data_IF_072764681796
#
_entry.id   IF_072764681796
#
_cell.length_a   1.000
_cell.length_b   1.000
_cell.length_c   1.000
_cell.angle_alpha   90.00
_cell.angle_beta   90.00
_cell.angle_gamma   90.00
#
_symmetry.space_group_name_H-M   'P 1'
#
loop_
_entity.id
_entity.type
_entity.pdbx_description
1 polymer ?
#
# COMPACT_ATOMS: atom_id res chain seq x y z
N UNK A 1 -21.78 -6.62 -5.87
CA UNK A 1 -21.84 -7.55 -7.03
C UNK A 1 -23.08 -8.63 -6.51
N UNK A 2 -24.42 -8.07 -6.36
CA UNK A 2 -25.79 -8.41 -6.11
C UNK A 2 -26.03 -10.12 -7.35
N UNK A 3 -27.11 -10.83 -6.47
CA UNK A 3 -27.75 -11.66 -7.88
C UNK A 3 -28.15 -11.22 -8.79
N UNK A 4 -28.90 -10.38 -9.14
CA UNK A 4 -29.10 -9.22 -10.19
C UNK A 4 -28.24 -9.19 -11.06
N UNK A 5 -27.31 -8.54 -10.74
CA UNK A 5 -25.70 -8.44 -11.49
C UNK A 5 -25.25 -9.29 -12.16
N UNK A 6 -25.26 -10.13 -11.13
CA UNK A 6 -24.57 -11.75 -11.62
C UNK A 6 -25.06 -12.68 -12.45
N UNK A 7 -26.39 -12.58 -12.38
CA UNK A 7 -27.71 -13.39 -12.97
C UNK A 7 -27.29 -13.04 -14.81
N UNK A 8 -26.65 -12.22 -15.37
CA UNK A 8 -26.49 -11.91 -16.27
C UNK A 8 -25.27 -11.80 -17.27
N UNK A 9 -24.07 -11.91 -16.40
CA UNK A 9 -22.90 -11.86 -16.47
C UNK A 9 -22.07 -12.94 -17.12
N UNK A 10 -21.35 -12.83 -17.54
CA UNK A 10 -20.18 -14.41 -17.63
C UNK A 10 -19.06 -14.11 -17.40
N UNK A 11 -18.71 -15.20 -17.12
CA UNK A 11 -17.22 -14.99 -16.65
C UNK A 11 -16.24 -16.25 -17.58
N UNK A 12 -15.93 -16.31 -18.87
CA UNK A 12 -15.52 -17.51 -19.10
C UNK A 12 -13.98 -17.76 -19.55
N UNK A 13 -13.58 -16.74 -18.43
CA UNK A 13 -12.21 -17.08 -18.48
C UNK A 13 -12.06 -17.78 -16.89
N UNK A 14 -13.19 -17.67 -15.78
CA UNK A 14 -13.17 -18.31 -14.57
C UNK A 14 -12.16 -19.17 -14.22
N UNK A 15 -12.62 -20.23 -14.83
CA UNK A 15 -11.87 -22.28 -14.82
C UNK A 15 -10.38 -21.55 -15.15
N UNK A 16 -9.93 -21.07 -15.84
CA UNK A 16 -8.65 -21.05 -16.72
C UNK A 16 -7.31 -20.26 -15.70
N UNK A 17 -6.56 -20.73 -16.14
CA UNK A 17 -5.62 -20.43 -15.27
C UNK A 17 -4.61 -19.20 -16.11
N UNK A 18 -4.02 -18.16 -16.16
CA UNK A 18 -3.48 -17.09 -16.74
C UNK A 18 -2.66 -17.48 -17.76
N UNK A 19 -1.80 -18.52 -17.82
CA UNK A 19 -0.96 -19.04 -18.68
C UNK A 19 -1.93 -19.52 -19.90
N UNK A 20 -2.79 -20.27 -19.37
CA UNK A 20 -3.85 -21.03 -20.52
C UNK A 20 -4.36 -19.77 -21.32
N UNK A 21 -5.30 -18.70 -21.00
CA UNK A 21 -5.61 -18.20 -21.70
C UNK A 21 -4.29 -17.25 -22.59
N UNK A 22 -3.69 -16.98 -22.56
CA UNK A 22 -2.29 -16.43 -22.94
C UNK A 22 -1.89 -17.42 -24.25
N UNK A 23 -2.15 -18.84 -24.27
CA UNK A 23 -1.84 -19.86 -25.01
C UNK A 23 -2.90 -19.73 -26.18
N UNK A 24 -3.91 -20.01 -25.58
CA UNK A 24 -5.01 -19.89 -26.53
C UNK A 24 -5.26 -18.52 -27.02
N UNK A 25 -5.06 -17.45 -26.52
CA UNK A 25 -5.12 -16.37 -27.43
C UNK A 25 -3.82 -16.31 -28.07
N UNK A 26 -2.96 -16.69 -27.95
CA UNK A 26 -1.69 -17.13 -29.16
C UNK A 26 -2.01 -17.90 -30.66
N UNK A 27 -2.15 -19.13 -29.74
CA UNK A 27 -3.03 -20.24 -30.83
C UNK A 27 -3.97 -19.62 -31.79
N UNK A 28 -4.69 -18.69 -31.15
CA UNK A 28 -5.71 -18.11 -32.09
C UNK A 28 -5.74 -16.63 -33.08
N UNK A 29 -4.36 -16.32 -32.91
CA UNK A 29 -3.14 -15.11 -33.75
C UNK A 29 -3.80 -13.96 -32.81
N UNK A 30 -4.41 -13.52 -31.60
CA UNK A 30 -5.14 -12.70 -30.86
C UNK A 30 -3.47 -12.03 -30.92
N UNK A 31 -3.74 -10.45 -31.19
CA UNK A 31 -2.75 -9.53 -30.97
C UNK A 31 -2.50 -9.04 -29.63
N UNK A 32 -3.32 -9.17 -28.61
CA UNK A 32 -3.20 -9.25 -27.24
C UNK A 32 -2.69 -9.87 -26.27
N UNK A 33 -1.81 -10.98 -26.97
CA UNK A 33 -1.38 -12.81 -26.05
C UNK A 33 -0.10 -12.06 -25.38
N UNK A 34 0.58 -11.41 -26.10
CA UNK A 34 1.45 -11.40 -24.93
C UNK A 34 1.39 -9.43 -24.34
N UNK A 35 0.77 -8.87 -24.71
CA UNK A 35 0.10 -7.76 -24.07
C UNK A 35 0.41 -7.53 -22.36
N UNK A 36 1.21 -6.92 -21.59
CA UNK A 36 1.29 -6.65 -20.38
C UNK A 36 -0.42 -6.38 -19.71
N UNK A 37 -0.24 -6.73 -18.61
CA UNK A 37 -1.40 -7.13 -17.71
C UNK A 37 -1.84 -5.00 -17.67
N UNK A 38 -2.89 -4.40 -17.13
CA UNK A 38 -2.99 -3.16 -16.61
C UNK A 38 -3.09 -3.41 -15.08
N UNK A 39 -1.64 -2.31 -14.98
CA UNK A 39 -1.55 -2.17 -13.82
C UNK A 39 -2.45 -0.92 -12.47
N UNK A 40 -2.44 -1.31 -11.37
CA UNK A 40 -2.55 0.41 -10.77
C UNK A 40 -4.08 -0.01 -10.97
N UNK A 41 -5.35 1.36 -10.86
CA UNK A 41 -6.74 1.80 -10.75
C UNK A 41 -6.91 1.66 -12.39
N UNK A 42 -8.38 0.80 -12.41
CA UNK A 42 -8.37 0.30 -14.01
C UNK A 42 -8.34 1.79 -14.75
N UNK A 43 -8.70 3.19 -14.45
CA UNK A 43 -9.26 4.05 -15.50
C UNK A 43 -8.06 5.46 -15.23
N UNK A 44 -7.24 4.96 -14.05
CA UNK A 44 -5.94 5.66 -13.90
C UNK A 44 -4.64 5.89 -15.51
N UNK A 45 -4.81 3.86 -15.68
CA UNK A 45 -3.51 3.60 -16.30
C UNK A 45 -2.00 3.72 -15.29
N UNK A 46 -0.77 3.55 -16.28
CA UNK A 46 0.41 3.62 -15.34
C UNK A 46 0.74 5.00 -15.33
N UNK A 47 0.23 5.70 -14.12
CA UNK A 47 0.67 7.15 -13.81
C UNK A 47 1.43 7.75 -12.62
N UNK A 48 2.16 8.02 -11.77
CA UNK A 48 2.38 8.46 -10.61
C UNK A 48 1.15 9.03 -9.44
N UNK A 49 0.33 7.45 -8.86
CA UNK A 49 -0.58 7.94 -7.81
C UNK A 49 -0.38 9.28 -7.46
N UNK A 50 0.80 9.55 -6.92
CA UNK A 50 0.72 11.01 -5.81
C UNK A 50 0.49 11.68 -6.78
N UNK A 51 1.02 12.14 -7.58
CA UNK A 51 0.81 13.21 -8.35
C UNK A 51 -0.42 12.97 -9.40
N UNK A 52 -1.12 12.26 -9.37
CA UNK A 52 -2.34 11.87 -9.92
C UNK A 52 -3.53 12.78 -8.51
N UNK A 53 -3.10 12.04 -7.09
CA UNK A 53 -3.96 12.61 -6.12
C UNK A 53 -3.26 14.15 -5.92
N UNK A 54 -2.22 14.86 -5.85
CA UNK A 54 -2.18 15.85 -5.60
C UNK A 54 -3.13 16.97 -6.94
N UNK A 55 -3.67 16.49 -7.68
CA UNK A 55 -4.81 17.36 -8.29
C UNK A 55 -5.81 17.71 -7.94
N UNK A 56 -6.36 16.69 -7.27
CA UNK A 56 -7.68 16.63 -6.41
C UNK A 56 -8.03 16.90 -4.76
N UNK A 57 -7.01 16.58 -4.23
CA UNK A 57 -6.85 16.57 -2.79
C UNK A 57 -5.37 17.58 -2.33
N UNK A 58 -5.80 18.29 -1.31
CA UNK A 58 -4.64 19.45 -0.88
C UNK A 58 -3.84 18.60 -0.18
N UNK A 59 -2.14 19.10 -0.38
CA UNK A 59 -1.69 19.07 0.49
C UNK A 59 -1.67 19.60 1.72
N UNK A 60 -1.47 18.82 3.31
CA UNK A 60 -1.52 19.15 4.36
C UNK A 60 -0.38 18.58 5.02
N UNK A 61 0.63 19.38 5.09
CA UNK A 61 1.98 18.48 5.68
C UNK A 61 1.86 18.58 7.41
N UNK A 62 2.20 17.31 7.45
CA UNK A 62 2.16 17.23 8.82
C UNK A 62 3.30 16.23 9.65
N UNK A 63 3.96 16.34 11.04
CA UNK A 63 5.02 15.35 11.82
C UNK A 63 4.61 13.97 11.42
N UNK A 64 5.74 12.79 11.13
CA UNK A 64 6.06 11.72 11.31
C UNK A 64 6.65 11.98 12.33
N UNK A 65 5.70 10.62 13.42
CA UNK A 65 5.96 10.58 14.80
C UNK A 65 6.50 9.17 14.92
N UNK A 66 6.94 8.58 15.84
CA UNK A 66 7.36 7.37 16.73
C UNK A 66 5.97 7.20 17.44
N UNK A 67 5.40 5.99 18.16
CA UNK A 67 4.77 5.38 18.92
C UNK A 67 5.05 6.23 20.37
N UNK A 68 6.35 6.63 20.27
CA UNK A 68 6.91 6.63 21.66
C UNK A 68 7.12 8.72 21.51
N UNK A 69 6.16 9.16 20.68
CA UNK A 69 6.09 10.75 20.15
C UNK A 69 7.19 11.24 19.64
N UNK A 70 8.42 10.67 19.51
CA UNK A 70 9.22 11.22 18.63
C UNK A 70 9.27 11.75 17.26
N UNK A 71 9.66 12.90 16.77
CA UNK A 71 9.60 13.88 15.31
C UNK A 71 10.46 12.93 14.18
N UNK A 72 10.06 12.12 13.69
CA UNK A 72 11.27 11.32 13.00
C UNK A 72 11.27 11.81 11.41
N UNK A 73 10.32 12.56 11.06
CA UNK A 73 9.83 12.92 9.40
C UNK A 73 8.63 14.44 9.60
N UNK A 74 8.58 14.28 7.76
CA UNK A 74 7.33 15.39 8.20
C UNK A 74 6.52 14.64 6.54
N UNK A 75 5.93 14.38 6.73
CA UNK A 75 4.72 13.95 5.34
C UNK A 75 3.64 15.11 4.70
N UNK A 76 3.28 14.55 3.14
CA UNK A 76 3.03 15.86 2.87
C UNK A 76 0.97 15.68 2.83
N UNK A 77 0.75 15.11 4.02
CA UNK A 77 -0.83 15.05 3.86
C UNK A 77 -0.91 12.90 4.23
N UNK A 78 -1.85 13.17 5.29
CA UNK A 78 -2.48 11.78 6.21
C UNK A 78 -3.03 10.70 4.23
N UNK A 79 -3.99 11.80 3.41
CA UNK A 79 -4.12 10.71 2.48
C UNK A 79 -3.01 10.31 1.34
N UNK A 80 -1.86 10.48 1.60
CA UNK A 80 -1.11 10.28 0.57
C UNK A 80 -0.25 9.12 0.97
N UNK A 81 -0.42 8.24 2.42
CA UNK A 81 -0.07 7.34 3.00
C UNK A 81 -0.96 6.01 3.05
N UNK A 82 -0.37 4.53 3.63
CA UNK A 82 -1.72 3.27 4.27
C UNK A 82 -1.14 2.84 4.87
N UNK A 83 -1.75 2.46 5.83
CA UNK A 83 -1.46 1.69 7.30
C UNK A 83 -0.58 0.50 6.67
N UNK A 84 0.72 0.13 6.90
CA UNK A 84 1.83 -0.96 6.61
C UNK A 84 2.55 -0.45 5.21
N UNK A 85 2.58 0.81 4.77
CA UNK A 85 3.33 1.37 3.71
C UNK A 85 4.89 1.45 4.28
N UNK A 86 5.93 0.94 3.84
CA UNK A 86 7.51 1.03 3.89
C UNK A 86 8.04 1.67 2.97
N UNK A 87 7.31 1.76 1.84
CA UNK A 87 8.22 2.90 0.85
C UNK A 87 7.64 4.57 0.65
N UNK A 88 8.53 5.59 0.67
CA UNK A 88 7.93 6.45 0.30
C UNK A 88 8.06 7.31 1.42
N UNK A 89 8.38 6.63 2.75
CA UNK A 89 8.28 7.66 3.78
C UNK A 89 9.54 8.72 3.75
N UNK A 90 10.44 8.50 3.44
CA UNK A 90 11.51 9.37 2.77
C UNK A 90 12.42 9.50 4.59
N UNK A 91 12.87 8.38 5.12
CA UNK A 91 13.21 8.42 6.63
C UNK A 91 14.13 7.34 6.11
N UNK A 92 15.33 7.86 6.24
CA UNK A 92 16.76 7.07 6.43
C UNK A 92 17.75 7.22 7.64
N UNK A 93 18.83 6.72 7.74
CA UNK A 93 20.23 7.14 8.50
C UNK A 93 20.03 6.83 9.91
N UNK A 94 18.64 6.77 10.52
CA UNK A 94 18.93 6.69 12.08
C UNK A 94 19.30 5.45 12.50
N UNK A 95 20.04 5.25 13.40
CA UNK A 95 20.54 3.98 14.11
C UNK A 95 19.28 3.74 14.86
N UNK A 96 18.60 2.77 15.25
CA UNK A 96 17.91 1.90 16.17
C UNK A 96 18.74 2.65 17.26
N UNK A 97 18.08 3.10 18.40
CA UNK A 97 18.35 3.32 19.67
C UNK A 97 18.73 2.13 19.89
N UNK A 98 19.95 1.35 21.01
CA UNK A 98 20.15 -0.19 21.11
C UNK A 98 19.85 -0.27 22.13
N UNK A 99 18.36 -1.47 21.94
CA UNK A 99 18.67 -2.37 23.25
C UNK A 99 19.66 -3.20 22.86
N UNK A 100 20.88 -3.20 24.05
CA UNK A 100 21.75 -3.74 24.31
C UNK A 100 22.31 -5.24 23.45
N UNK A 101 23.22 -4.27 22.75
CA UNK A 101 24.07 -5.89 23.03
C UNK A 101 24.23 -6.02 21.27
N UNK A 102 25.17 -5.60 20.17
CA UNK A 102 26.14 -6.52 19.29
C UNK A 102 26.59 -5.15 18.39
N UNK A 103 27.60 -4.54 18.60
CA UNK A 103 28.68 -4.32 17.56
C UNK A 103 29.21 -4.94 16.79
N UNK A 104 29.06 -4.48 15.65
CA UNK A 104 30.06 -4.94 14.28
C UNK A 104 28.51 -5.31 12.96
N UNK A 105 28.37 -4.70 12.11
CA UNK A 105 28.16 -4.79 10.78
C UNK A 105 27.09 -3.64 9.87
N UNK A 106 27.32 -2.83 8.80
CA UNK A 106 26.54 -1.91 8.17
C UNK A 106 25.24 -1.12 8.84
N UNK A 107 25.37 0.06 9.59
CA UNK A 107 24.25 0.56 9.96
C UNK A 107 23.31 0.44 9.38
N UNK A 108 22.36 -0.31 8.81
CA UNK A 108 21.08 0.10 8.63
C UNK A 108 20.10 -0.09 9.38
N UNK A 109 19.51 0.75 10.08
CA UNK A 109 18.38 0.03 10.67
C UNK A 109 17.24 -0.15 10.56
N UNK A 110 16.21 -1.24 10.58
CA UNK A 110 15.30 -1.94 10.58
C UNK A 110 14.25 -0.79 9.71
N UNK A 111 13.41 -1.21 8.74
CA UNK A 111 12.66 -0.62 7.89
C UNK A 111 11.79 0.52 8.69
N UNK A 112 11.05 1.33 8.18
CA UNK A 112 9.58 2.35 8.56
C UNK A 112 8.89 1.61 7.85
N UNK A 113 8.01 1.48 8.52
CA UNK A 113 6.47 1.26 8.17
C UNK A 113 5.51 2.36 9.19
N UNK A 114 4.63 2.96 8.30
CA UNK A 114 3.13 3.39 8.96
C UNK A 114 2.46 2.36 9.27
N UNK A 115 2.57 2.47 11.24
CA UNK A 115 1.30 1.80 12.04
C UNK A 115 0.05 2.46 12.20
N UNK A 116 0.19 3.73 12.55
CA UNK A 116 -1.42 4.52 12.52
C UNK A 116 -1.19 5.94 11.53
N UNK A 117 -2.73 6.74 11.55
CA UNK A 117 -2.92 8.17 11.17
C UNK A 117 -3.47 8.75 12.68
N UNK A 118 -2.98 9.93 12.65
CA UNK A 118 -3.77 10.62 13.70
C UNK A 118 -4.11 11.65 12.93
N UNK A 119 -5.52 11.98 12.71
CA UNK A 119 -6.60 12.68 12.18
C UNK A 119 -6.13 13.99 12.84
N UNK A 120 -6.63 14.06 14.43
CA UNK A 120 -6.82 15.20 15.25
C UNK A 120 -5.39 15.61 15.04
N UNK A 121 -4.12 15.17 15.21
CA UNK A 121 -3.00 16.11 15.53
C UNK A 121 -2.24 16.26 13.95
N UNK A 122 -3.11 15.78 13.08
CA UNK A 122 -2.18 15.69 11.44
C UNK A 122 -1.13 15.19 11.72
N UNK A 123 -0.50 13.58 12.35
CA UNK A 123 0.17 13.10 12.46
C UNK A 123 0.31 11.85 11.96
N UNK A 124 1.57 11.46 10.97
CA UNK A 124 1.54 9.93 10.26
C UNK A 124 2.58 9.07 11.83
N UNK A 125 1.79 8.17 12.29
CA UNK A 125 2.67 7.56 13.44
C UNK A 125 3.24 6.44 12.51
N UNK A 126 4.41 6.28 12.39
CA UNK A 126 5.48 5.43 12.03
C UNK A 126 6.70 4.35 13.10
N UNK A 127 6.32 3.16 12.43
CA UNK A 127 7.88 2.42 13.56
C UNK A 127 9.09 1.36 12.76
N UNK A 128 9.63 0.91 13.50
CA UNK A 128 10.80 -0.02 12.83
C UNK A 128 10.15 -1.63 12.62
N UNK A 129 10.40 -2.09 11.66
CA UNK A 129 10.31 -3.51 11.65
C UNK A 129 9.17 -3.91 11.31
N UNK A 130 9.04 -4.43 10.61
CA UNK A 130 7.65 -5.38 9.52
C UNK A 130 7.06 -6.25 10.86
N UNK A 131 7.23 -6.40 11.54
CA UNK A 131 7.22 -7.40 12.62
C UNK A 131 6.42 -6.60 14.10
N UNK A 132 6.29 -4.87 14.27
CA UNK A 132 6.26 -4.05 15.14
C UNK A 132 4.67 -4.69 15.50
N UNK A 133 4.41 -4.49 17.03
CA UNK A 133 3.34 -5.08 17.31
C UNK A 133 1.85 -3.98 16.78
N UNK A 134 2.16 -2.70 16.99
CA UNK A 134 0.91 -2.20 15.98
C UNK A 134 0.86 -2.30 14.14
N UNK A 135 1.53 -2.79 13.76
CA UNK A 135 0.85 -3.32 12.59
C UNK A 135 -0.19 -4.53 12.51
N UNK A 136 -0.44 -5.21 13.66
CA UNK A 136 -1.23 -6.07 13.71
C UNK A 136 -2.63 -5.69 14.47
N UNK A 137 -3.87 -6.25 14.22
CA UNK A 137 -5.20 -5.99 14.81
C UNK A 137 -5.71 -7.46 14.92
N UNK A 138 -6.52 -7.89 15.62
CA UNK A 138 -7.16 -9.20 16.33
C UNK A 138 -8.68 -9.29 15.86
N UNK A 139 -9.13 -7.45 15.20
CA UNK A 139 -10.64 -7.52 15.13
C UNK A 139 -10.70 -6.36 14.23
N UNK A 140 -11.64 -6.44 13.29
CA UNK A 140 -12.02 -5.13 12.58
C UNK A 140 -13.32 -4.79 12.16
N UNK A 141 -13.96 -3.65 12.54
CA UNK A 141 -14.95 -3.39 11.88
C UNK A 141 -15.76 -3.20 10.52
N UNK A 142 -16.18 -3.86 9.98
CA UNK A 142 -16.79 -3.80 8.65
C UNK A 142 -18.28 -3.19 8.52
N UNK A 143 -18.68 -1.83 7.60
CA UNK A 143 -19.72 -1.34 7.46
C UNK A 143 -19.76 -1.71 5.77
N UNK A 144 -21.00 -1.28 5.13
CA UNK A 144 -21.31 -1.67 3.88
C UNK A 144 -21.30 -3.00 3.22
N UNK A 145 -21.93 -3.76 4.19
CA UNK A 145 -21.71 -5.87 4.03
C UNK A 145 -22.70 -5.77 2.73
N UNK A 146 -22.21 -6.36 1.90
CA UNK A 146 -22.83 -6.67 0.82
C UNK A 146 -22.88 -8.05 0.88
N UNK A 147 -23.22 -9.00 0.36
CA UNK A 147 -23.44 -10.60 0.24
C UNK A 147 -24.24 -10.99 -1.46
#
# INVERSE_FOLDING_TARGET
LNQEQIRDALFPLGELHKAEVRELAADNDLITYNKKDSTGICFIGERDFRAFLQQYLASQPGPMRTPEGEIVGQHIGLSFYTIGQRHGLGIGGRASTPAAGNAGSSTGGEPWYVVDKNTADNALIVAQGGNHPLLFSRRLRASQLHW
#
